data_IF_108980868990
#
_entry.id   IF_108980868990
#
_cell.length_a   1.000
_cell.length_b   1.000
_cell.length_c   1.000
_cell.angle_alpha   90.00
_cell.angle_beta   90.00
_cell.angle_gamma   90.00
#
_symmetry.space_group_name_H-M   'P 1'
#
loop_
_entity.id
_entity.type
_entity.pdbx_description
1 polymer ?
#
# COMPACT_ATOMS: atom_id res chain seq x y z
N UNK A 1 20.11 20.45 -4.76
CA UNK A 1 21.55 19.73 -4.79
C UNK A 1 21.91 18.34 -5.36
N UNK A 2 22.53 17.82 -5.95
CA UNK A 2 22.74 16.32 -6.52
C UNK A 2 23.58 16.16 -5.78
N UNK A 3 23.58 14.85 -4.95
CA UNK A 3 24.66 13.91 -4.32
C UNK A 3 25.18 12.82 -4.67
N UNK A 4 26.03 12.85 -5.31
CA UNK A 4 27.19 11.63 -5.65
C UNK A 4 27.54 9.98 -4.70
N UNK A 5 26.75 9.23 -4.81
CA UNK A 5 26.95 8.22 -4.04
C UNK A 5 27.46 6.95 -4.76
N UNK A 6 28.82 6.50 -4.26
CA UNK A 6 29.01 5.42 -5.24
C UNK A 6 28.45 3.83 -4.79
N UNK A 7 27.85 3.40 -5.58
CA UNK A 7 27.57 2.13 -5.32
C UNK A 7 28.24 1.24 -5.87
N UNK A 8 29.21 -0.29 -5.15
CA UNK A 8 29.25 -1.32 -5.84
C UNK A 8 28.36 -2.26 -5.96
N UNK A 9 27.97 -2.51 -7.69
CA UNK A 9 27.49 -3.98 -8.04
C UNK A 9 28.11 -5.08 -7.82
N UNK A 10 27.37 -6.07 -7.57
CA UNK A 10 28.12 -7.26 -7.97
C UNK A 10 28.24 -7.69 -9.01
N UNK A 11 28.89 -8.46 -10.19
CA UNK A 11 29.16 -8.41 -11.02
C UNK A 11 27.79 -9.23 -11.90
N UNK A 12 27.33 -10.24 -11.47
CA UNK A 12 26.06 -11.10 -11.29
C UNK A 12 24.80 -10.07 -11.79
N UNK A 13 24.92 -8.75 -10.84
CA UNK A 13 23.53 -7.92 -10.55
C UNK A 13 23.70 -6.78 -12.36
N UNK A 14 25.06 -6.48 -12.20
CA UNK A 14 25.17 -5.81 -13.78
C UNK A 14 25.31 -6.39 -14.87
N UNK A 15 25.79 -7.41 -15.08
CA UNK A 15 25.49 -8.64 -16.14
C UNK A 15 24.46 -8.67 -16.50
N UNK A 16 22.98 -8.64 -15.45
CA UNK A 16 21.62 -8.45 -15.24
C UNK A 16 20.87 -7.18 -16.00
N UNK A 17 21.34 -6.57 -15.17
CA UNK A 17 21.22 -4.66 -15.92
C UNK A 17 21.34 -4.43 -17.26
N UNK A 18 22.49 -4.55 -17.95
CA UNK A 18 22.76 -4.44 -19.24
C UNK A 18 21.54 -4.32 -20.14
N UNK A 19 21.40 -5.94 -20.57
CA UNK A 19 20.72 -5.94 -21.58
C UNK A 19 19.39 -5.61 -21.06
N UNK A 20 18.85 -5.10 -20.34
CA UNK A 20 17.39 -4.26 -19.82
C UNK A 20 17.33 -3.08 -19.57
N UNK A 21 18.98 -2.39 -19.61
CA UNK A 21 18.27 -0.62 -19.84
C UNK A 21 18.44 -0.64 -21.69
N UNK A 22 19.80 -1.47 -22.11
CA UNK A 22 19.73 -2.03 -23.29
C UNK A 22 17.93 -1.88 -24.45
N UNK A 23 17.03 -3.33 -23.83
CA UNK A 23 15.68 -3.46 -23.81
C UNK A 23 15.12 -1.71 -23.91
N UNK A 24 15.32 -0.90 -23.16
CA UNK A 24 14.46 0.23 -22.61
C UNK A 24 15.40 1.59 -23.08
N UNK A 25 16.26 1.34 -24.28
CA UNK A 25 16.78 2.24 -24.62
C UNK A 25 17.38 3.45 -24.14
N UNK A 26 18.09 2.70 -22.62
CA UNK A 26 18.41 3.64 -21.59
C UNK A 26 20.45 2.99 -21.76
N UNK A 27 20.91 3.88 -21.04
CA UNK A 27 22.24 3.30 -19.80
C UNK A 27 21.84 2.97 -18.39
N UNK A 28 22.97 1.99 -18.86
CA UNK A 28 22.91 1.28 -17.22
C UNK A 28 22.48 2.42 -16.06
N UNK A 29 23.49 3.35 -16.19
CA UNK A 29 23.15 4.59 -14.97
C UNK A 29 21.69 5.27 -14.75
N UNK A 30 21.20 5.40 -15.82
CA UNK A 30 19.69 5.66 -15.79
C UNK A 30 18.94 4.99 -15.30
N UNK A 31 18.70 3.44 -16.12
CA UNK A 31 18.14 2.80 -15.68
C UNK A 31 18.08 2.26 -14.19
N UNK A 32 19.08 2.30 -13.93
CA UNK A 32 19.49 2.13 -11.95
C UNK A 32 19.12 3.28 -11.33
N UNK A 33 19.07 4.67 -11.68
CA UNK A 33 18.38 5.36 -10.77
C UNK A 33 17.08 5.52 -11.22
N UNK A 34 16.47 5.16 -12.44
CA UNK A 34 14.90 5.53 -12.03
C UNK A 34 14.49 3.91 -11.57
N UNK A 35 14.73 2.48 -11.45
CA UNK A 35 14.86 1.71 -10.59
C UNK A 35 14.50 2.10 -8.92
N UNK A 36 16.26 2.83 -8.61
CA UNK A 36 15.94 3.40 -7.54
C UNK A 36 14.69 3.80 -7.07
N UNK A 37 14.18 4.90 -7.91
CA UNK A 37 13.01 5.96 -7.61
C UNK A 37 11.94 5.03 -7.34
N UNK A 38 11.98 4.02 -8.58
CA UNK A 38 10.69 3.38 -7.81
C UNK A 38 10.35 2.59 -6.98
N UNK A 39 11.70 2.32 -6.69
CA UNK A 39 11.77 1.29 -5.30
C UNK A 39 11.62 2.42 -4.07
N UNK A 40 11.90 3.64 -4.18
CA UNK A 40 11.49 4.71 -3.30
C UNK A 40 9.96 4.66 -3.05
N UNK A 41 9.60 5.08 -4.06
CA UNK A 41 8.08 5.45 -4.19
C UNK A 41 7.20 4.25 -3.52
N UNK A 42 7.98 2.90 -3.96
CA UNK A 42 6.86 1.87 -3.80
C UNK A 42 7.34 1.62 -1.77
N UNK A 43 8.40 1.67 -1.36
CA UNK A 43 8.41 1.75 -0.42
C UNK A 43 7.97 2.67 1.10
N UNK A 44 8.14 3.85 0.25
CA UNK A 44 7.25 5.58 0.61
C UNK A 44 5.53 4.90 0.72
N UNK A 45 5.09 4.36 -0.52
CA UNK A 45 3.32 3.88 -0.13
C UNK A 45 3.45 2.66 0.80
N UNK A 46 4.10 1.83 0.32
CA UNK A 46 4.32 0.47 2.02
C UNK A 46 4.30 1.07 3.12
N UNK A 47 4.71 2.23 3.85
CA UNK A 47 5.13 2.85 5.43
C UNK A 47 3.62 3.57 5.45
N UNK A 48 3.44 4.57 4.12
CA UNK A 48 1.93 4.96 4.35
C UNK A 48 0.96 3.96 4.95
N UNK A 49 0.46 3.00 3.56
CA UNK A 49 -0.43 2.29 3.99
C UNK A 49 -0.49 1.56 5.34
N UNK A 50 0.74 0.96 5.80
CA UNK A 50 0.83 0.40 7.34
C UNK A 50 0.21 1.62 8.01
N UNK A 51 0.87 2.77 7.82
CA UNK A 51 0.47 4.06 8.58
C UNK A 51 -1.10 3.82 9.01
N UNK A 52 -1.54 3.79 7.66
CA UNK A 52 -3.29 4.20 7.70
C UNK A 52 -3.79 3.04 7.78
N UNK A 53 -3.21 1.98 7.79
CA UNK A 53 -3.64 0.51 8.65
C UNK A 53 -4.03 0.65 10.10
N UNK A 54 -2.67 0.86 10.91
CA UNK A 54 -2.61 1.12 12.12
C UNK A 54 -3.45 2.10 12.70
N UNK A 55 -3.37 3.36 12.17
CA UNK A 55 -4.22 4.48 12.37
C UNK A 55 -5.44 3.63 12.34
N UNK A 56 -6.16 3.21 11.76
CA UNK A 56 -7.68 2.58 11.67
C UNK A 56 -8.01 1.78 12.14
N UNK A 57 -6.86 0.71 12.86
CA UNK A 57 -7.16 0.17 13.81
C UNK A 57 -6.51 0.62 15.05
N UNK A 58 -6.08 1.20 15.23
CA UNK A 58 -6.68 1.76 16.30
C UNK A 58 -7.73 2.78 16.31
N UNK A 59 -8.29 3.38 15.59
CA UNK A 59 -9.61 3.87 15.70
C UNK A 59 -11.24 3.10 16.04
N UNK A 60 -10.60 1.69 15.33
CA UNK A 60 -11.78 0.63 15.70
C UNK A 60 -11.47 0.20 17.32
N UNK A 61 -10.59 -0.22 17.62
CA UNK A 61 -10.56 -0.37 19.34
C UNK A 61 -10.80 0.54 19.94
N UNK A 62 -10.47 1.91 19.68
CA UNK A 62 -11.35 3.32 20.41
C UNK A 62 -12.94 3.26 20.78
N UNK A 63 -13.49 1.62 19.89
CA UNK A 63 -15.14 2.09 19.62
C UNK A 63 -15.48 3.41 18.24
N UNK A 64 -14.85 3.31 17.13
CA UNK A 64 -14.69 3.81 15.90
C UNK A 64 -15.99 3.31 15.18
N UNK A 65 -16.63 4.24 14.48
CA UNK A 65 -17.78 3.58 13.80
C UNK A 65 -17.32 2.25 12.24
N UNK A 66 -17.67 1.22 12.68
CA UNK A 66 -17.92 0.65 11.34
C UNK A 66 -19.04 0.52 10.64
N UNK A 67 -18.51 0.05 9.23
CA UNK A 67 -19.41 -0.13 8.61
C UNK A 67 -19.67 -0.89 7.54
N UNK A 68 -20.83 -1.91 7.37
CA UNK A 68 -20.63 -3.16 6.46
C UNK A 68 -20.03 -3.20 5.61
N UNK A 69 -19.50 -3.92 4.60
CA UNK A 69 -18.76 -3.93 3.23
C UNK A 69 -19.75 -3.87 1.96
N UNK A 70 -20.36 -4.56 2.31
CA UNK A 70 -22.01 -4.54 1.07
C UNK A 70 -22.39 -2.89 1.11
N UNK A 71 -22.58 -2.41 2.47
CA UNK A 71 -23.37 -1.13 2.17
C UNK A 71 -22.49 0.24 1.51
N UNK A 72 -21.13 0.10 2.23
CA UNK A 72 -20.07 0.79 1.56
C UNK A 72 -20.30 0.63 -0.14
N UNK A 73 -20.16 -0.96 -0.39
CA UNK A 73 -20.01 -0.96 -1.76
C UNK A 73 -20.79 -0.38 -2.67
N UNK A 74 -22.10 -1.23 -2.27
CA UNK A 74 -23.29 -0.84 -2.76
C UNK A 74 -23.43 1.13 -2.77
N UNK A 75 -22.85 1.75 -2.05
CA UNK A 75 -22.72 3.26 -1.87
C UNK A 75 -22.12 3.73 -2.98
N UNK A 76 -20.65 3.52 -2.57
CA UNK A 76 -19.62 3.84 -4.01
C UNK A 76 -19.91 4.10 -5.37
N UNK A 77 -20.29 2.16 -5.68
CA UNK A 77 -21.03 1.80 -7.11
C UNK A 77 -22.03 2.52 -7.24
N UNK A 78 -23.06 3.23 -7.05
CA UNK A 78 -24.09 3.97 -7.32
C UNK A 78 -23.38 5.68 -7.06
N UNK A 79 -22.92 5.90 -6.30
CA UNK A 79 -22.19 7.38 -6.54
C UNK A 79 -21.23 7.56 -7.95
N UNK A 80 -20.48 6.72 -8.15
CA UNK A 80 -19.64 6.48 -9.26
C UNK A 80 -20.56 6.44 -10.68
N UNK A 81 -21.68 5.83 -10.68
CA UNK A 81 -22.60 5.50 -11.37
C UNK A 81 -23.77 7.60 -11.70
N UNK A 82 -22.82 8.03 -10.88
CA UNK A 82 -24.29 9.13 -10.87
C UNK A 82 -25.34 9.02 -10.35
N UNK A 83 -26.02 8.22 -9.62
CA UNK A 83 -27.05 7.75 -9.31
C UNK A 83 -26.95 8.23 -7.99
N UNK A 84 -28.52 8.65 -7.47
CA UNK A 84 -29.01 8.86 -6.03
C UNK A 84 -28.37 7.94 -5.38
N UNK A 85 -27.71 7.79 -4.05
CA UNK A 85 -26.86 7.04 -3.11
C UNK A 85 -26.88 6.96 -1.89
N UNK A 86 -27.67 6.32 -0.56
CA UNK A 86 -27.85 6.94 0.99
C UNK A 86 -26.53 5.91 1.28
N UNK A 87 -26.16 7.17 1.92
CA UNK A 87 -24.67 6.57 3.29
C UNK A 87 -25.16 5.69 3.51
N UNK A 88 -24.01 4.75 4.28
CA UNK A 88 -24.30 3.52 4.65
C UNK A 88 -24.07 3.76 6.10
N UNK A 89 -24.90 3.39 6.99
CA UNK A 89 -24.95 3.32 8.39
C UNK A 89 -24.07 2.56 9.31
N UNK A 90 -23.59 2.99 10.33
CA UNK A 90 -22.42 2.47 11.01
C UNK A 90 -22.98 1.08 11.47
N UNK A 91 -21.91 0.13 11.21
CA UNK A 91 -22.82 -1.57 11.95
C UNK A 91 -22.29 -1.25 13.28
N UNK A 92 -23.33 -0.98 14.27
CA UNK A 92 -23.33 -1.08 15.41
C UNK A 92 -22.23 -2.42 16.09
N UNK A 93 -21.06 -2.18 16.91
CA UNK A 93 -20.49 -3.62 17.70
C UNK A 93 -21.87 -4.34 18.55
N UNK A 94 -22.25 -5.31 17.35
CA UNK A 94 -22.85 -6.05 18.63
C UNK A 94 -21.60 -6.93 18.72
N UNK A 95 -21.50 -6.92 20.39
CA UNK A 95 -20.46 -7.06 21.34
C UNK A 95 -19.61 -8.78 20.55
N UNK A 96 -19.17 -8.67 19.89
CA UNK A 96 -18.23 -9.79 19.32
C UNK A 96 -17.10 -10.60 20.52
N UNK A 97 -17.55 -11.75 21.09
CA UNK A 97 -16.48 -12.16 21.85
C UNK A 97 -15.25 -11.58 21.96
N UNK A 98 -14.35 -11.62 23.07
CA UNK A 98 -12.73 -11.27 22.38
C UNK A 98 -12.73 -12.50 22.20
N UNK A 99 -11.69 -11.87 21.25
CA UNK A 99 -11.20 -13.25 20.20
C UNK A 99 -9.96 -14.02 21.43
N UNK A 100 -10.09 -15.19 21.31
CA UNK A 100 -9.59 -15.87 22.43
C UNK A 100 -7.59 -16.27 22.20
N UNK A 101 -7.12 -16.13 22.93
CA UNK A 101 -5.67 -16.36 22.84
C UNK A 101 -5.95 -17.59 22.32
N UNK A 102 -5.38 -18.12 21.55
CA UNK A 102 -5.05 -19.60 20.75
C UNK A 102 -3.56 -19.77 21.63
N UNK A 103 -4.07 -20.41 22.31
CA UNK A 103 -2.03 -21.01 23.92
C UNK A 103 -1.48 -21.56 22.62
N UNK A 104 -0.35 -21.22 22.43
CA UNK A 104 0.86 -21.84 21.85
C UNK A 104 1.16 -23.02 22.25
N UNK A 105 1.07 -23.93 21.68
CA UNK A 105 2.18 -25.44 21.58
C UNK A 105 3.43 -25.69 22.10
#
# INVERSE_FOLDING_TARGET
MAATTTLKLPEELKARIAPLADSSAKTPHAWMIEALEAQARLAEMRQSFIGDATASAAEVDAGGALYAMQDVHAYITSKAAGKPAKRPKPAGISKSKPRTKSKAR
#
